data_IF_728480516087
#
_entry.id   IF_728480516087
#
_cell.length_a   1.000
_cell.length_b   1.000
_cell.length_c   1.000
_cell.angle_alpha   90.00
_cell.angle_beta   90.00
_cell.angle_gamma   90.00
#
_symmetry.space_group_name_H-M   'P 1'
#
loop_
_entity.id
_entity.type
_entity.pdbx_description
1 polymer ?
#
# COMPACT_ATOMS: atom_id res chain seq x y z
N UNK A 1 18.15 -26.60 -6.62
CA UNK A 1 17.63 -27.88 -6.24
C UNK A 1 16.18 -27.75 -7.01
N UNK A 2 16.41 -26.42 -7.74
CA UNK A 2 15.28 -26.04 -8.58
C UNK A 2 13.70 -25.36 -8.44
N UNK A 3 13.72 -25.24 -6.72
CA UNK A 3 12.42 -24.39 -6.32
C UNK A 3 12.67 -23.25 -6.32
N UNK A 4 11.65 -22.35 -6.38
CA UNK A 4 11.40 -20.64 -6.70
C UNK A 4 10.49 -20.37 -5.53
N UNK A 5 11.18 -19.05 -4.67
CA UNK A 5 10.78 -18.46 -3.45
C UNK A 5 10.18 -17.35 -3.76
N UNK A 6 8.44 -17.30 -3.57
CA UNK A 6 7.55 -16.38 -3.27
C UNK A 6 7.98 -15.41 -2.27
N UNK A 7 8.21 -14.34 -1.95
CA UNK A 7 8.55 -13.47 -0.87
C UNK A 7 7.42 -12.67 -0.37
N UNK A 8 6.66 -12.82 0.56
CA UNK A 8 5.84 -11.70 1.05
C UNK A 8 6.25 -10.48 1.98
N UNK A 9 7.56 -10.27 2.39
CA UNK A 9 7.81 -9.58 2.86
C UNK A 9 8.60 -7.99 1.99
N UNK A 10 9.26 -7.31 2.76
CA UNK A 10 9.19 -5.78 1.69
C UNK A 10 10.83 -6.24 1.71
N UNK A 11 11.32 -7.21 1.46
CA UNK A 11 13.11 -6.80 2.02
C UNK A 11 13.76 -7.18 0.44
N UNK A 12 13.08 -7.58 -0.65
CA UNK A 12 13.36 -7.86 -2.26
C UNK A 12 12.52 -7.18 -2.99
N UNK A 13 11.36 -6.36 -2.54
CA UNK A 13 10.57 -5.90 -3.62
C UNK A 13 11.83 -4.64 -4.70
N UNK A 14 12.14 -4.11 -3.94
CA UNK A 14 12.95 -2.95 -4.82
C UNK A 14 14.57 -3.42 -5.07
N UNK A 15 14.60 -4.88 -5.02
CA UNK A 15 15.62 -5.23 -5.72
C UNK A 15 15.60 -5.52 -7.22
N UNK A 16 16.74 -4.93 -8.28
CA UNK A 16 16.63 -5.03 -9.43
C UNK A 16 16.65 -5.82 -9.87
N UNK A 17 17.17 -7.29 -9.71
CA UNK A 17 17.25 -8.69 -10.57
C UNK A 17 16.33 -9.39 -9.69
N UNK A 18 14.96 -8.89 -8.77
CA UNK A 18 14.17 -9.04 -8.26
C UNK A 18 12.07 -9.02 -8.71
N UNK A 19 11.86 -9.87 -9.60
CA UNK A 19 10.51 -9.35 -10.17
C UNK A 19 9.85 -9.23 -9.20
N UNK A 20 8.79 -7.51 -8.88
CA UNK A 20 8.02 -7.75 -8.58
C UNK A 20 6.84 -7.67 -8.94
N UNK A 21 5.44 -8.74 -9.18
CA UNK A 21 4.90 -9.21 -9.49
C UNK A 21 3.16 -9.31 -9.02
N UNK A 22 2.64 -8.36 -10.01
CA UNK A 22 0.84 -8.93 -9.73
C UNK A 22 0.61 -9.52 -11.32
N UNK A 23 0.11 -10.92 -10.90
CA UNK A 23 0.19 -11.20 -12.73
C UNK A 23 -0.79 -10.52 -13.39
N UNK A 24 -1.72 -10.29 -12.94
CA UNK A 24 -2.72 -9.70 -13.89
C UNK A 24 -2.34 -8.24 -14.02
N UNK A 25 -1.25 -7.86 -13.95
CA UNK A 25 -0.80 -6.62 -14.47
C UNK A 25 0.68 -7.28 -15.61
N UNK A 26 1.17 -7.29 -14.71
CA UNK A 26 2.94 -8.04 -15.16
C UNK A 26 3.68 -9.10 -15.30
N UNK A 27 2.86 -10.21 -15.22
CA UNK A 27 2.95 -11.77 -15.13
C UNK A 27 4.36 -11.83 -16.11
N UNK A 28 4.48 -11.00 -17.22
CA UNK A 28 5.94 -11.57 -18.58
C UNK A 28 6.92 -11.37 -17.71
N UNK A 29 6.71 -10.28 -16.48
CA UNK A 29 8.16 -10.00 -15.66
C UNK A 29 8.48 -11.34 -14.43
N UNK A 30 7.59 -12.32 -14.40
CA UNK A 30 8.08 -13.74 -14.08
C UNK A 30 9.08 -14.35 -14.33
N UNK A 31 9.15 -14.22 -15.98
CA UNK A 31 10.02 -15.43 -16.82
C UNK A 31 11.57 -15.01 -16.43
N UNK A 32 11.92 -13.73 -15.62
CA UNK A 32 13.42 -12.49 -15.44
C UNK A 32 13.47 -13.12 -13.98
N UNK A 33 12.55 -13.97 -13.06
CA UNK A 33 13.47 -14.22 -11.79
C UNK A 33 14.47 -15.68 -12.05
N UNK A 34 15.50 -14.83 -11.10
CA UNK A 34 16.37 -16.00 -10.21
C UNK A 34 16.74 -17.06 -9.62
N UNK A 35 15.28 -16.67 -9.02
CA UNK A 35 14.77 -17.93 -7.90
C UNK A 35 13.68 -17.43 -6.87
N UNK A 36 13.94 -16.06 -6.75
CA UNK A 36 12.88 -14.98 -6.35
C UNK A 36 12.27 -14.60 -6.70
N UNK A 37 10.89 -14.30 -6.25
CA UNK A 37 9.72 -13.51 -6.87
C UNK A 37 9.26 -12.69 -5.74
N UNK A 38 8.68 -11.16 -5.81
CA UNK A 38 8.72 -10.49 -4.91
C UNK A 38 7.03 -10.60 -4.92
N UNK A 39 6.15 -10.64 -3.91
CA UNK A 39 4.62 -9.78 -3.99
C UNK A 39 4.59 -8.73 -3.25
N UNK A 40 3.76 -7.93 -3.78
CA UNK A 40 3.32 -6.57 -3.84
C UNK A 40 2.81 -6.40 -2.02
N UNK A 41 3.39 -4.86 -1.70
CA UNK A 41 2.60 -4.20 -0.96
C UNK A 41 0.94 -4.31 -1.09
N UNK A 42 -0.19 -4.75 0.03
CA UNK A 42 -1.34 -4.91 -0.17
C UNK A 42 -1.93 -4.08 -1.01
N UNK A 43 -1.82 -2.51 -0.91
CA UNK A 43 -2.49 -1.18 -1.27
C UNK A 43 -1.96 -1.29 -3.01
N UNK A 44 -0.93 -1.40 -2.89
CA UNK A 44 -0.22 -1.47 -4.23
C UNK A 44 -0.83 -2.14 -4.90
N UNK A 45 -1.26 -3.66 -5.06
CA UNK A 45 -1.87 -4.61 -5.62
C UNK A 45 -3.11 -4.13 -5.76
N UNK A 46 -4.20 -3.76 -5.05
CA UNK A 46 -5.63 -3.91 -5.36
C UNK A 46 -5.88 -2.33 -6.51
N UNK A 47 -4.87 -1.64 -6.09
CA UNK A 47 -4.59 -0.21 -6.64
C UNK A 47 -4.12 -0.29 -8.67
N UNK A 48 -3.32 -0.82 -8.69
CA UNK A 48 -2.36 -1.50 -9.99
C UNK A 48 -3.41 -2.02 -10.96
N UNK A 49 -3.94 -2.85 -9.82
CA UNK A 49 -5.00 -4.06 -10.91
C UNK A 49 -6.18 -3.59 -11.15
N UNK A 50 -6.53 -2.67 -10.78
CA UNK A 50 -8.04 -0.93 -11.21
C UNK A 50 -7.35 -0.57 -12.39
N UNK A 51 -6.21 0.06 -12.20
CA UNK A 51 -5.83 1.37 -12.83
C UNK A 51 -4.67 0.62 -14.42
N UNK A 52 -4.31 -0.29 -14.39
CA UNK A 52 -3.61 -1.25 -15.35
C UNK A 52 -4.68 -1.07 -16.55
N UNK A 53 -5.88 -1.60 -16.91
CA UNK A 53 -6.89 -1.59 -17.63
C UNK A 53 -6.63 -0.04 -18.35
N UNK A 54 -7.21 1.11 -17.41
CA UNK A 54 -7.25 2.32 -17.65
C UNK A 54 -5.39 2.67 -18.52
N UNK A 55 -4.43 2.22 -17.80
CA UNK A 55 -3.16 2.70 -18.16
C UNK A 55 -3.33 2.24 -19.88
N UNK A 56 -3.44 1.01 -19.98
CA UNK A 56 -3.30 0.49 -21.36
C UNK A 56 -4.30 0.95 -22.22
N UNK A 57 -5.13 1.60 -22.16
CA UNK A 57 -6.26 1.82 -22.79
C UNK A 57 -6.34 3.25 -23.00
N UNK A 58 -5.65 4.29 -22.02
CA UNK A 58 -6.07 5.84 -22.16
C UNK A 58 -4.68 6.10 -22.11
N UNK A 59 -4.00 5.70 -21.75
CA UNK A 59 -2.62 6.48 -20.96
C UNK A 59 -2.80 6.68 -19.47
N UNK A 60 -1.91 6.91 -18.41
CA UNK A 60 -1.74 7.19 -17.19
C UNK A 60 -0.30 8.25 -16.90
N UNK A 61 -0.91 9.59 -16.40
CA UNK A 61 -0.13 10.74 -16.24
C UNK A 61 0.38 10.99 -14.78
N UNK A 62 -0.97 11.02 -13.80
CA UNK A 62 -1.13 11.01 -12.72
C UNK A 62 -1.73 10.13 -11.51
N UNK A 63 -1.59 9.86 -10.56
CA UNK A 63 -2.15 8.97 -9.57
C UNK A 63 -1.83 9.99 -8.59
N UNK A 64 -3.21 10.15 -7.59
CA UNK A 64 -3.27 10.43 -6.39
C UNK A 64 -3.68 9.98 -5.82
N UNK A 65 -3.53 9.65 -4.61
CA UNK A 65 -4.17 8.06 -3.78
C UNK A 65 -4.23 8.57 -2.40
N UNK A 66 -5.20 8.28 -1.61
CA UNK A 66 -5.86 7.89 -0.15
C UNK A 66 -6.34 6.59 0.40
N UNK A 67 -5.22 5.62 1.13
CA UNK A 67 -5.73 4.46 1.29
C UNK A 67 -6.44 4.63 2.92
N UNK A 68 -7.49 3.82 3.06
CA UNK A 68 -8.00 4.09 4.33
C UNK A 68 -7.76 2.49 4.96
N UNK A 69 -6.50 2.02 4.95
CA UNK A 69 -6.23 0.83 5.64
C UNK A 69 -6.32 0.22 7.66
N UNK A 70 -7.29 -1.16 7.53
CA UNK A 70 -7.35 -1.89 8.13
C UNK A 70 -6.29 -1.98 9.43
N UNK A 71 -6.69 -2.85 10.63
CA UNK A 71 -6.33 -2.72 11.60
C UNK A 71 -5.27 -3.95 11.72
N UNK A 72 -5.62 -5.12 10.92
CA UNK A 72 -5.08 -6.39 10.41
C UNK A 72 -3.92 -6.60 9.46
N UNK A 73 -3.60 -5.03 8.81
CA UNK A 73 -2.29 -4.70 7.78
C UNK A 73 -1.25 -4.44 9.06
N UNK A 74 -1.54 -3.99 9.89
CA UNK A 74 -0.12 -4.18 11.12
C UNK A 74 0.15 -5.68 12.18
N UNK A 75 -0.93 -6.87 11.89
CA UNK A 75 -1.09 -7.40 12.46
C UNK A 75 -1.48 -8.04 13.20
N UNK A 76 -1.61 -9.39 13.85
CA UNK A 76 -3.07 -9.66 14.69
C UNK A 76 -2.91 -9.18 16.23
N UNK A 77 -1.70 -8.53 16.42
CA UNK A 77 -1.62 -7.83 18.01
C UNK A 77 -2.50 -6.19 17.78
N UNK A 78 -2.10 -5.84 16.72
CA UNK A 78 -2.29 -4.22 16.62
C UNK A 78 -4.14 -4.45 16.12
N UNK A 79 -4.43 -5.43 15.36
CA UNK A 79 -5.79 -5.61 15.67
C UNK A 79 -6.59 -5.95 17.44
N UNK A 80 -6.09 -7.02 17.96
CA UNK A 80 -6.01 -7.19 19.47
C UNK A 80 -5.95 -5.83 20.37
N UNK A 81 -5.42 -5.09 20.18
CA UNK A 81 -4.97 -3.62 20.91
C UNK A 81 -6.09 -2.83 20.67
N UNK A 82 -6.60 -2.83 19.44
CA UNK A 82 -7.55 -1.97 18.28
C UNK A 82 -8.52 -2.28 19.73
N UNK A 83 -9.27 -3.75 19.22
CA UNK A 83 -10.51 -4.67 20.47
C UNK A 83 -10.42 -3.92 21.47
N UNK A 84 -9.26 -4.01 22.09
CA UNK A 84 -8.73 -3.58 23.66
C UNK A 84 -8.99 -2.21 24.33
N UNK A 85 -8.62 -1.45 22.83
CA UNK A 85 -9.06 0.18 23.31
C UNK A 85 -10.28 0.48 23.14
N UNK A 86 -11.43 0.05 22.37
CA UNK A 86 -12.50 0.08 22.02
C UNK A 86 -13.74 -0.33 22.87
N UNK A 87 -13.53 -1.40 24.11
CA UNK A 87 -13.62 -1.61 25.04
C UNK A 87 -13.35 -0.69 26.59
N UNK A 88 -12.04 -0.46 26.20
CA UNK A 88 -11.53 0.42 27.38
C UNK A 88 -12.62 1.45 27.31
N UNK A 89 -12.36 2.14 25.95
CA UNK A 89 -13.59 3.18 25.85
C UNK A 89 -14.56 3.18 26.37
N UNK A 90 -15.71 2.28 25.99
CA UNK A 90 -16.75 2.02 26.55
C UNK A 90 -16.80 1.70 27.99
N UNK A 91 -16.08 1.04 28.60
CA UNK A 91 -15.75 1.06 30.35
C UNK A 91 -15.39 2.21 30.69
N UNK A 92 -15.34 3.14 30.10
CA UNK A 92 -14.80 4.97 30.44
C UNK A 92 -13.06 4.52 31.32
N UNK A 93 -12.49 4.14 30.45
CA UNK A 93 -11.30 3.96 30.91
C UNK A 93 -10.55 4.76 29.50
N UNK A 94 -9.10 5.22 29.94
CA UNK A 94 -8.21 5.66 28.80
C UNK A 94 -7.59 4.23 27.98
N UNK A 95 -8.35 4.81 26.58
CA UNK A 95 -7.64 4.07 25.46
C UNK A 95 -5.92 4.09 25.34
N UNK A 96 -5.02 5.36 26.19
CA UNK A 96 -3.93 5.38 25.41
C UNK A 96 -3.18 4.69 26.76
N UNK A 97 -3.55 3.95 27.69
CA UNK A 97 -2.85 3.22 28.42
C UNK A 97 -2.37 1.63 27.88
N UNK A 98 -3.17 1.65 27.03
CA UNK A 98 -3.29 -0.17 25.45
C UNK A 98 -2.61 0.54 24.66
N UNK A 99 -2.23 1.65 24.10
CA UNK A 99 -1.32 1.73 22.90
C UNK A 99 0.23 2.04 23.04
N UNK A 100 0.02 0.74 22.51
CA UNK A 100 1.50 -0.33 22.34
C UNK A 100 2.32 -0.44 20.86
N UNK A 101 1.53 -0.69 19.72
CA UNK A 101 2.28 -0.89 18.51
C UNK A 101 2.27 0.25 17.51
N UNK A 102 1.03 1.12 17.52
CA UNK A 102 0.79 2.09 16.40
C UNK A 102 1.59 3.45 16.45
N UNK A 103 1.49 4.43 15.78
CA UNK A 103 2.14 3.64 14.15
C UNK A 103 2.88 2.36 13.69
N UNK A 104 4.13 2.57 14.60
CA UNK A 104 5.13 1.60 14.61
C UNK A 104 5.49 0.97 16.13
N UNK A 105 5.56 -0.11 16.49
CA UNK A 105 6.89 -0.62 17.73
C UNK A 105 7.81 -0.15 18.06
N UNK A 106 8.74 0.79 17.15
CA UNK A 106 10.05 1.09 16.99
C UNK A 106 9.45 2.60 17.68
N UNK A 107 8.35 3.06 17.31
CA UNK A 107 8.58 4.01 17.91
C UNK A 107 8.15 4.89 19.23
N UNK A 108 8.55 5.90 20.04
CA UNK A 108 8.41 6.06 21.06
C UNK A 108 7.14 6.59 21.74
N UNK A 109 6.45 7.03 21.12
CA UNK A 109 4.85 7.09 21.73
C UNK A 109 4.14 7.00 20.28
N UNK A 110 2.87 5.73 20.89
CA UNK A 110 2.27 5.11 20.15
C UNK A 110 0.83 6.08 20.47
N UNK A 111 -0.34 5.78 19.68
CA UNK A 111 -1.77 6.93 19.68
C UNK A 111 -2.84 4.99 19.52
N UNK A 112 -3.54 5.01 20.30
CA UNK A 112 -4.41 4.66 20.09
C UNK A 112 -5.45 4.31 18.20
N UNK A 113 -6.03 3.11 17.98
CA UNK A 113 -6.60 3.06 17.03
C UNK A 113 -8.19 3.03 16.89
N UNK A 114 -8.46 2.64 17.84
CA UNK A 114 -9.94 2.68 18.50
C UNK A 114 -10.37 4.17 18.32
N UNK A 115 -11.65 4.13 17.34
CA UNK A 115 -12.32 5.63 17.54
C UNK A 115 -11.51 6.54 16.57
N UNK A 116 -10.28 6.47 16.05
CA UNK A 116 -8.93 7.64 16.12
C UNK A 116 -8.78 7.32 14.18
N UNK A 117 -7.83 8.37 14.16
CA UNK A 117 -6.99 7.98 12.72
C UNK A 117 -5.44 7.99 12.46
N UNK A 118 -5.31 7.60 12.02
CA UNK A 118 -3.36 7.45 12.23
C UNK A 118 -2.85 7.46 10.85
N UNK A 119 -2.76 9.00 10.03
CA UNK A 119 -1.72 9.78 9.33
C UNK A 119 -0.34 9.05 8.97
N UNK A 120 0.24 8.06 9.53
CA UNK A 120 1.29 7.71 9.69
C UNK A 120 1.12 6.01 9.45
N UNK A 121 1.72 5.17 8.80
CA UNK A 121 1.88 3.61 8.70
C UNK A 121 3.11 3.26 8.35
N UNK A 122 3.72 2.64 9.32
CA UNK A 122 5.35 2.35 8.87
C UNK A 122 6.08 3.58 9.02
N UNK A 123 7.80 3.63 9.59
CA UNK A 123 8.27 4.47 9.90
C UNK A 123 8.14 6.05 9.03
N UNK A 124 8.71 7.03 9.26
CA UNK A 124 8.91 8.29 8.60
C UNK A 124 10.16 8.37 7.89
N UNK A 125 10.02 8.32 6.44
CA UNK A 125 11.41 8.44 5.58
C UNK A 125 11.43 10.08 6.29
N UNK A 126 13.06 10.46 5.54
CA UNK A 126 13.66 11.56 5.51
C UNK A 126 12.70 12.66 4.69
N UNK A 127 12.24 12.18 3.60
CA UNK A 127 11.69 12.57 2.28
C UNK A 127 9.80 13.87 3.27
N UNK A 128 9.54 12.97 4.23
CA UNK A 128 8.40 13.41 5.05
C UNK A 128 7.30 12.23 5.22
N UNK A 129 7.29 11.29 3.74
CA UNK A 129 6.43 10.10 3.08
C UNK A 129 6.91 9.16 4.36
N UNK A 130 5.60 8.27 4.86
CA UNK A 130 5.79 7.06 5.18
C UNK A 130 6.60 5.58 4.51
N UNK A 131 6.98 5.18 5.08
CA UNK A 131 7.63 3.90 4.23
C UNK A 131 5.86 3.52 3.62
N UNK A 132 5.19 3.09 4.16
CA UNK A 132 3.98 2.87 3.39
C UNK A 132 3.82 3.70 2.58
N UNK A 133 3.47 4.97 2.21
CA UNK A 133 3.61 5.64 1.31
C UNK A 133 4.71 5.80 -0.18
N UNK A 134 5.49 5.08 0.23
CA UNK A 134 7.16 5.16 -0.29
C UNK A 134 7.10 4.31 -1.07
N UNK A 135 6.28 2.79 -0.81
CA UNK A 135 6.08 1.65 -0.99
C UNK A 135 5.23 2.10 -2.42
N UNK A 136 3.87 2.26 -2.04
CA UNK A 136 3.07 2.54 -3.06
C UNK A 136 3.52 3.12 -4.48
N UNK A 137 4.36 4.60 -3.76
CA UNK A 137 5.20 5.09 -5.05
C UNK A 137 6.03 4.32 -6.15
N UNK A 138 7.11 3.84 -5.39
CA UNK A 138 8.20 3.02 -6.08
C UNK A 138 7.52 1.54 -6.35
N UNK A 139 6.74 0.91 -5.70
CA UNK A 139 5.84 -0.60 -6.21
C UNK A 139 5.24 -0.46 -7.24
N UNK A 140 4.31 0.72 -7.83
CA UNK A 140 3.49 1.02 -9.14
C UNK A 140 4.56 1.24 -9.75
N UNK A 141 5.18 2.18 -9.91
CA UNK A 141 6.54 2.37 -11.17
C UNK A 141 6.98 1.11 -11.14
N UNK A 142 7.35 0.32 -10.59
CA UNK A 142 8.11 -1.05 -10.83
C UNK A 142 7.40 -1.79 -11.45
N UNK A 143 6.18 -2.33 -11.11
CA UNK A 143 5.14 -3.10 -12.05
C UNK A 143 4.81 -2.74 -12.72
N UNK A 144 4.21 -1.83 -13.13
CA UNK A 144 3.77 -1.11 -14.02
C UNK A 144 4.42 -0.27 -15.71
N UNK A 145 5.77 -0.20 -14.71
CA UNK A 145 6.70 0.46 -15.79
C UNK A 145 7.78 -0.02 -16.06
N UNK A 146 7.95 -0.86 -14.91
CA UNK A 146 9.81 -1.69 -15.27
C UNK A 146 10.68 -1.03 -14.65
N UNK A 147 10.53 -0.16 -13.99
CA UNK A 147 11.38 0.93 -13.39
C UNK A 147 10.83 1.74 -11.98
N UNK A 148 11.13 1.48 -10.77
CA UNK A 148 10.80 2.33 -10.08
C UNK A 148 11.17 3.56 -9.59
N UNK A 149 12.16 4.12 -10.70
CA UNK A 149 12.59 5.65 -11.04
C UNK A 149 11.84 6.42 -11.68
N UNK A 150 10.96 5.59 -12.84
CA UNK A 150 10.21 6.32 -13.99
C UNK A 150 9.64 7.48 -13.49
N UNK A 151 9.66 8.22 -14.25
CA UNK A 151 8.82 9.73 -14.22
C UNK A 151 8.01 10.05 -15.06
N UNK A 152 7.27 9.19 -15.76
CA UNK A 152 6.18 9.01 -16.44
C UNK A 152 4.81 8.86 -15.84
N UNK A 153 4.80 7.88 -15.16
CA UNK A 153 3.64 8.16 -14.24
C UNK A 153 3.78 9.23 -12.72
N UNK A 154 3.26 10.08 -12.26
CA UNK A 154 3.62 10.61 -11.32
C UNK A 154 2.12 10.16 -10.32
N UNK A 155 3.29 9.44 -8.89
CA UNK A 155 2.27 9.46 -7.95
C UNK A 155 2.66 9.80 -6.61
N UNK A 156 1.78 9.92 -6.18
CA UNK A 156 1.39 10.28 -4.52
C UNK A 156 0.22 9.80 -3.56
N UNK A 157 0.92 9.32 -2.95
CA UNK A 157 0.29 8.84 -1.67
C UNK A 157 0.06 9.47 -0.64
N UNK A 158 -1.61 9.04 0.33
CA UNK A 158 -1.55 9.32 1.44
C UNK A 158 -1.97 8.10 2.79
N UNK A 159 -1.32 7.73 3.32
CA UNK A 159 -1.65 6.55 3.95
C UNK A 159 -2.30 6.73 5.18
N UNK A 160 -3.33 6.06 5.51
CA UNK A 160 -4.54 6.41 7.07
C UNK A 160 -4.71 5.26 7.37
N UNK A 161 -3.88 5.24 8.54
CA UNK A 161 -4.94 3.76 9.68
C UNK A 161 -5.99 3.93 10.30
N UNK A 162 -6.99 3.47 9.90
CA UNK A 162 -8.59 3.22 9.95
C UNK A 162 -8.98 2.38 11.11
N UNK A 163 -9.83 2.71 11.88
CA UNK A 163 -10.26 1.91 12.77
C UNK A 163 -11.29 0.65 12.22
N UNK A 164 -11.15 -0.04 11.40
CA UNK A 164 -11.75 -1.35 10.85
C UNK A 164 -10.71 -2.15 10.89
N UNK A 165 -11.37 -3.70 11.17
CA UNK A 165 -10.92 -4.74 11.31
C UNK A 165 -9.80 -5.31 10.26
N UNK A 166 -10.65 -5.33 9.14
CA UNK A 166 -9.94 -6.40 7.80
C UNK A 166 -10.68 -5.64 6.59
N UNK A 167 -9.50 -5.60 5.41
CA UNK A 167 -9.56 -4.98 4.51
C UNK A 167 -9.63 -3.44 4.20
N UNK A 168 -8.64 -2.88 3.25
CA UNK A 168 -8.38 -1.53 2.78
C UNK A 168 -9.39 -1.34 1.62
N UNK A 169 -9.66 0.39 2.07
CA UNK A 169 -10.27 0.99 1.14
C UNK A 169 -9.41 1.81 0.57
N UNK A 170 -9.67 2.92 -0.61
CA UNK A 170 -8.87 3.28 -1.36
C UNK A 170 -9.91 4.63 -2.14
N UNK A 171 -9.49 5.90 -1.71
CA UNK A 171 -9.59 6.91 -3.15
C UNK A 171 -8.81 7.73 -3.98
N UNK A 172 -8.96 7.13 -5.45
CA UNK A 172 -7.92 7.34 -6.27
C UNK A 172 -8.14 8.48 -7.17
N UNK A 173 -7.50 9.43 -7.43
CA UNK A 173 -7.67 10.58 -8.47
C UNK A 173 -6.58 10.02 -9.39
N UNK A 174 -6.87 10.10 -10.74
CA UNK A 174 -5.78 10.17 -11.58
C UNK A 174 -6.37 10.79 -13.10
N UNK A 175 -5.56 10.87 -13.79
CA UNK A 175 -5.43 11.74 -15.27
C UNK A 175 -4.82 10.59 -16.02
N UNK A 176 -5.25 10.85 -17.25
CA UNK A 176 -4.89 9.88 -18.50
C UNK A 176 -4.69 10.79 -19.42
N UNK A 177 -3.78 10.11 -20.37
CA UNK A 177 -3.12 10.89 -21.91
C UNK A 177 -4.10 11.21 -22.56
N UNK A 178 -4.86 10.10 -23.14
CA UNK A 178 -6.07 10.94 -23.75
C UNK A 178 -7.10 11.34 -23.16
N UNK A 179 -6.90 12.73 -23.76
CA UNK A 179 -7.70 13.63 -23.44
C UNK A 179 -9.29 13.86 -24.19
N UNK A 180 -9.63 13.05 -24.86
CA UNK A 180 -11.03 13.00 -25.42
C UNK A 180 -11.68 11.64 -24.56
N UNK A 181 -10.86 10.79 -24.10
CA UNK A 181 -11.74 9.47 -22.96
C UNK A 181 -12.44 10.30 -21.97
N UNK A 182 -13.88 10.12 -21.85
CA UNK A 182 -14.57 10.09 -20.90
C UNK A 182 -14.77 9.32 -19.65
N UNK A 183 -15.18 9.61 -18.70
CA UNK A 183 -15.41 8.49 -17.86
C UNK A 183 -16.12 7.43 -17.68
N UNK A 184 -17.18 7.45 -18.99
CA UNK A 184 -17.92 6.87 -19.36
C UNK A 184 -16.94 5.36 -20.31
N UNK A 185 -16.55 6.02 -20.62
CA UNK A 185 -15.22 4.84 -21.40
C UNK A 185 -14.24 4.13 -20.88
N UNK A 186 -13.99 4.89 -19.50
CA UNK A 186 -13.26 4.25 -18.35
C UNK A 186 -13.58 3.09 -17.14
N UNK A 187 -15.52 3.39 -17.63
CA UNK A 187 -16.31 2.61 -16.82
C UNK A 187 -16.56 1.27 -17.54
N UNK A 188 -16.48 1.27 -18.65
CA UNK A 188 -16.11 0.13 -19.58
C UNK A 188 -15.46 -0.70 -19.73
#
# INVERSE_FOLDING_TARGET
RGAVCVDNTSAFRMEPDVPLVVPEVNEAALKDHHGIVANPNCSTIQMVMALEPVRRNFGLKQIVVSTYQAASGAGQSALNEMYQEAQDFLDGKDMQADAHILPTKGDKKHYPLAFNLLPQIDVLEESGYSHEEWKMIHETKKIMLGDMNSQDIKVTATCVRVPVPIAHGESVYFTVEDESATAQDIMR
#
